data_IF_438784307006
#
_entry.id   IF_438784307006
#
_cell.length_a   1.000
_cell.length_b   1.000
_cell.length_c   1.000
_cell.angle_alpha   90.00
_cell.angle_beta   90.00
_cell.angle_gamma   90.00
#
_symmetry.space_group_name_H-M   'P 1'
#
loop_
_entity.id
_entity.type
_entity.pdbx_description
1 polymer ?
#
# COMPACT_ATOMS: atom_id res chain seq x y z
N UNK A 1 20.70 7.94 21.50
CA UNK A 1 22.04 8.55 20.69
C UNK A 1 22.29 7.71 19.21
N UNK A 2 21.23 7.81 18.53
CA UNK A 2 21.41 7.37 17.01
C UNK A 2 21.11 8.52 15.73
N UNK A 3 20.20 9.22 16.51
CA UNK A 3 19.81 10.43 15.48
C UNK A 3 20.80 11.40 15.09
N UNK A 4 21.60 11.15 15.73
CA UNK A 4 22.67 12.17 15.43
C UNK A 4 23.69 12.30 14.28
N UNK A 5 23.81 11.25 13.89
CA UNK A 5 24.88 10.24 12.87
C UNK A 5 24.95 10.64 11.59
N UNK A 6 23.09 10.96 11.45
CA UNK A 6 22.71 11.45 10.15
C UNK A 6 22.67 12.24 9.14
N UNK A 7 23.26 13.05 9.86
CA UNK A 7 23.57 14.54 9.09
C UNK A 7 24.94 14.96 8.58
N UNK A 8 25.92 13.96 8.84
CA UNK A 8 27.55 13.91 8.54
C UNK A 8 27.76 13.90 6.69
N UNK A 9 26.64 13.26 5.72
CA UNK A 9 27.21 12.94 4.57
C UNK A 9 26.86 13.85 3.69
N UNK A 10 26.94 15.31 3.60
CA UNK A 10 26.10 16.20 2.72
C UNK A 10 27.61 17.25 2.11
N UNK A 11 29.03 16.73 2.73
CA UNK A 11 29.81 17.25 1.45
C UNK A 11 30.98 15.97 0.81
N UNK A 12 30.81 16.09 -0.27
CA UNK A 12 32.04 15.41 -1.28
C UNK A 12 31.35 15.95 -2.95
N UNK A 13 32.26 16.77 -3.35
CA UNK A 13 32.12 17.37 -4.24
C UNK A 13 31.72 17.16 -5.79
N UNK A 14 31.09 17.74 -6.71
CA UNK A 14 30.47 17.28 -7.95
C UNK A 14 31.48 16.71 -8.94
N UNK A 15 31.69 15.81 -9.66
CA UNK A 15 32.33 16.04 -11.23
C UNK A 15 31.65 16.66 -12.13
N UNK A 16 32.93 17.88 -12.65
CA UNK A 16 32.12 18.74 -13.77
C UNK A 16 32.58 17.94 -14.66
N UNK A 17 31.21 17.46 -15.82
CA UNK A 17 31.17 17.15 -16.96
C UNK A 17 30.82 17.90 -17.97
N UNK A 18 32.14 17.98 -18.92
CA UNK A 18 32.29 18.69 -20.10
C UNK A 18 31.41 18.11 -21.03
N UNK A 19 30.61 18.96 -21.79
CA UNK A 19 29.39 18.47 -22.68
C UNK A 19 30.19 19.11 -24.00
N UNK A 20 30.85 18.97 -24.77
CA UNK A 20 30.93 19.04 -26.16
C UNK A 20 29.78 19.06 -27.17
N UNK A 21 30.04 20.56 -27.81
CA UNK A 21 28.85 20.73 -28.84
C UNK A 21 29.15 20.18 -29.67
N UNK A 22 28.50 19.15 -30.50
CA UNK A 22 28.34 18.65 -32.01
C UNK A 22 26.81 19.60 -32.38
N UNK A 23 26.48 20.32 -33.17
CA UNK A 23 26.21 20.58 -33.84
C UNK A 23 26.01 19.47 -35.47
N UNK A 24 24.76 19.13 -35.33
CA UNK A 24 24.88 18.30 -36.35
C UNK A 24 23.65 18.73 -37.28
N UNK A 25 24.17 19.49 -38.54
CA UNK A 25 23.36 20.06 -39.17
C UNK A 25 22.95 19.09 -40.54
N UNK A 26 21.41 19.11 -40.74
CA UNK A 26 20.62 17.99 -41.51
C UNK A 26 19.40 19.01 -42.30
N UNK A 27 19.63 18.70 -43.04
CA UNK A 27 19.05 19.54 -44.48
C UNK A 27 17.49 19.62 -44.26
N UNK A 28 16.65 20.23 -44.76
CA UNK A 28 15.51 20.31 -45.26
C UNK A 28 15.04 19.17 -46.07
N UNK A 29 13.92 18.38 -45.10
CA UNK A 29 12.57 18.03 -46.32
C UNK A 29 11.48 18.06 -45.75
N UNK A 30 10.56 19.68 -45.59
CA UNK A 30 9.06 19.05 -44.92
C UNK A 30 8.30 18.46 -45.94
N UNK A 31 8.08 17.13 -45.37
CA UNK A 31 6.90 16.35 -45.82
C UNK A 31 5.73 16.87 -44.80
N UNK A 32 4.81 17.76 -45.51
CA UNK A 32 3.52 17.54 -44.79
C UNK A 32 2.87 16.35 -45.39
N UNK A 33 3.12 16.08 -44.21
CA UNK A 33 1.74 14.62 -43.81
C UNK A 33 0.74 15.22 -43.44
N UNK A 34 -0.76 14.70 -44.33
CA UNK A 34 -2.32 15.62 -44.12
C UNK A 34 -2.33 14.76 -42.46
N UNK A 35 -3.28 15.52 -42.10
CA UNK A 35 -3.87 15.10 -40.60
C UNK A 35 -4.40 13.96 -41.13
N UNK A 36 -4.01 12.62 -40.27
CA UNK A 36 -4.54 11.11 -40.35
C UNK A 36 -5.51 11.88 -39.03
N UNK A 37 -7.02 12.19 -39.15
CA UNK A 37 -8.01 11.62 -38.68
C UNK A 37 -8.15 10.71 -37.52
N UNK A 38 -7.97 10.96 -36.34
CA UNK A 38 -9.17 9.87 -35.57
C UNK A 38 -8.47 8.76 -34.69
N UNK A 39 -7.32 8.56 -34.40
CA UNK A 39 -6.43 7.86 -33.24
C UNK A 39 -7.39 7.96 -32.01
N UNK A 40 -8.92 7.53 -32.12
CA UNK A 40 -9.33 7.58 -30.62
C UNK A 40 -8.23 7.08 -30.12
N UNK A 41 -7.78 7.45 -29.19
CA UNK A 41 -7.23 7.18 -28.21
C UNK A 41 -7.59 6.57 -26.72
N UNK A 42 -8.27 5.28 -27.21
CA UNK A 42 -8.98 4.44 -26.26
C UNK A 42 -8.40 5.63 -24.34
N UNK A 43 -9.36 5.81 -23.73
CA UNK A 43 -8.82 6.47 -22.53
C UNK A 43 -7.71 5.44 -21.73
N UNK A 44 -6.89 5.98 -21.45
CA UNK A 44 -6.07 5.00 -20.30
C UNK A 44 -6.36 5.12 -19.42
N UNK A 45 -6.56 3.62 -19.03
CA UNK A 45 -7.57 3.87 -17.75
C UNK A 45 -6.19 3.83 -16.37
N UNK A 46 -5.29 3.86 -16.67
CA UNK A 46 -3.86 3.59 -15.82
C UNK A 46 -3.87 4.53 -14.81
N UNK A 47 -3.81 6.01 -15.64
CA UNK A 47 -3.86 7.47 -14.59
C UNK A 47 -4.85 7.22 -13.87
N UNK A 48 -6.56 6.70 -13.81
CA UNK A 48 -7.38 7.38 -13.36
C UNK A 48 -7.25 6.08 -11.99
N UNK A 49 -6.79 4.53 -12.43
CA UNK A 49 -6.54 3.70 -11.62
C UNK A 49 -5.89 4.04 -10.30
N UNK A 50 -4.65 4.24 -11.09
CA UNK A 50 -3.76 5.07 -9.88
C UNK A 50 -4.63 5.82 -8.60
N UNK A 51 -4.85 6.90 -9.36
CA UNK A 51 -6.11 8.48 -8.44
C UNK A 51 -6.99 7.21 -7.30
N UNK A 52 -7.36 6.16 -8.12
CA UNK A 52 -8.61 5.43 -7.00
C UNK A 52 -7.46 4.83 -6.11
N UNK A 53 -6.41 4.12 -6.41
CA UNK A 53 -5.57 3.22 -5.67
C UNK A 53 -4.60 4.28 -4.28
N UNK A 54 -4.90 5.65 -4.92
CA UNK A 54 -4.26 6.30 -4.09
C UNK A 54 -5.18 6.57 -2.63
N UNK A 55 -6.34 7.23 -3.24
CA UNK A 55 -7.76 7.73 -2.40
C UNK A 55 -8.05 6.02 -1.53
N UNK A 56 -7.74 5.13 -2.01
CA UNK A 56 -8.15 3.73 -0.83
C UNK A 56 -7.10 3.58 -0.05
N UNK A 57 -6.16 3.92 -0.61
CA UNK A 57 -4.79 3.54 0.47
C UNK A 57 -5.10 4.90 1.57
N UNK A 58 -5.24 6.36 1.09
CA UNK A 58 -5.23 7.01 1.82
C UNK A 58 -6.68 6.91 3.15
N UNK A 59 -7.73 5.90 2.84
CA UNK A 59 -8.48 6.14 3.56
C UNK A 59 -8.49 4.68 4.77
N UNK A 60 -7.80 4.09 4.02
CA UNK A 60 -7.57 2.71 4.62
C UNK A 60 -6.37 2.73 5.60
N UNK A 61 -5.40 4.19 4.97
CA UNK A 61 -4.51 4.26 6.59
C UNK A 61 -4.80 5.12 7.50
N UNK A 62 -5.86 6.47 6.97
CA UNK A 62 -7.04 6.96 8.34
C UNK A 62 -7.80 5.61 9.11
N UNK A 63 -8.39 4.81 8.64
CA UNK A 63 -9.68 3.81 9.29
C UNK A 63 -8.69 2.81 10.03
N UNK A 64 -7.15 2.21 9.58
CA UNK A 64 -6.43 1.95 10.27
C UNK A 64 -5.98 2.34 11.78
N UNK A 65 -5.52 3.71 11.37
CA UNK A 65 -5.52 4.50 12.31
C UNK A 65 -6.35 4.80 13.59
N UNK A 66 -7.94 5.03 12.92
CA UNK A 66 -8.75 4.93 13.77
C UNK A 66 -9.12 4.24 14.77
N UNK A 67 -9.22 2.87 13.78
CA UNK A 67 -9.48 1.94 14.49
C UNK A 67 -8.59 1.28 15.34
N UNK A 68 -6.77 1.49 15.36
CA UNK A 68 -6.27 1.39 16.69
C UNK A 68 -6.43 2.48 17.57
N UNK A 69 -6.97 3.97 17.34
CA UNK A 69 -6.97 4.81 18.64
C UNK A 69 -7.96 4.93 19.29
N UNK A 70 -9.15 4.11 18.91
CA UNK A 70 -10.25 3.78 19.26
C UNK A 70 -10.69 3.01 20.56
N UNK A 71 -11.60 2.81 21.09
CA UNK A 71 -12.06 1.96 22.11
C UNK A 71 -12.99 1.34 21.95
N UNK A 72 -13.70 1.37 20.74
CA UNK A 72 -14.75 0.52 19.58
C UNK A 72 -14.62 -0.64 19.44
N UNK A 73 -13.28 -1.62 19.60
CA UNK A 73 -13.25 -2.75 19.25
C UNK A 73 -14.33 -4.24 19.53
N UNK A 74 -14.70 -3.96 21.20
CA UNK A 74 -15.25 -4.58 21.79
C UNK A 74 -16.24 -4.47 22.76
N UNK A 75 -17.36 -4.54 22.99
CA UNK A 75 -18.31 -3.62 23.50
C UNK A 75 -19.09 -4.88 24.19
N UNK A 76 -18.99 -4.30 25.84
CA UNK A 76 -19.79 -5.18 26.85
C UNK A 76 -20.04 -4.25 27.91
N UNK A 77 -21.88 -4.54 27.42
CA UNK A 77 -22.77 -3.28 28.24
C UNK A 77 -22.08 -2.31 28.27
N UNK A 78 -21.64 -0.74 29.65
CA UNK A 78 -21.21 -0.16 29.27
C UNK A 78 -19.81 0.31 29.19
N UNK A 79 -19.04 -0.97 28.87
CA UNK A 79 -17.50 -0.60 28.47
C UNK A 79 -17.18 -1.47 27.48
N UNK A 80 -16.63 -0.26 26.37
CA UNK A 80 -15.72 -0.15 25.55
C UNK A 80 -14.32 -0.55 25.57
N UNK A 81 -13.67 -1.48 25.34
CA UNK A 81 -12.14 -2.50 24.67
C UNK A 81 -11.80 -2.21 23.67
N UNK A 82 -10.91 -1.37 23.96
CA UNK A 82 -10.10 -1.22 22.11
C UNK A 82 -8.65 -1.84 22.39
N UNK A 83 -7.97 -1.86 21.48
CA UNK A 83 -6.85 -2.36 21.45
C UNK A 83 -5.37 -2.07 22.59
N UNK A 84 -6.09 -0.49 22.81
CA UNK A 84 -4.63 0.06 23.86
C UNK A 84 -5.30 0.72 25.11
N UNK A 85 -6.74 1.25 24.47
CA UNK A 85 -7.33 1.42 26.39
C UNK A 85 -8.74 0.74 26.37
N UNK A 86 -9.41 0.77 27.79
CA UNK A 86 -10.63 0.25 27.89
C UNK A 86 -11.07 1.27 28.66
N UNK A 87 -12.30 1.64 28.25
CA UNK A 87 -12.65 2.75 28.82
C UNK A 87 -14.59 2.34 29.61
N UNK A 88 -14.76 2.77 30.33
CA UNK A 88 -16.25 2.22 31.19
C UNK A 88 -16.19 3.66 31.84
N UNK A 89 -17.43 4.18 30.82
CA UNK A 89 -18.30 6.00 31.47
C UNK A 89 -16.81 6.68 31.06
N UNK A 90 -16.61 7.61 32.36
CA UNK A 90 -15.71 8.59 32.02
C UNK A 90 -14.12 7.69 32.98
N UNK A 91 -14.11 6.53 32.97
CA UNK A 91 -13.07 6.26 33.26
C UNK A 91 -12.30 5.18 32.04
N UNK A 92 -11.25 5.22 31.88
CA UNK A 92 -10.00 4.74 30.73
C UNK A 92 -8.62 4.60 31.63
N UNK A 93 -8.63 3.11 31.13
CA UNK A 93 -7.47 2.24 31.91
C UNK A 93 -7.02 1.43 30.39
N UNK A 94 -5.27 1.33 30.74
CA UNK A 94 -4.84 0.36 29.19
C UNK A 94 -5.37 -0.63 29.28
N UNK A 95 -5.59 -1.25 28.17
CA UNK A 95 -6.37 -2.94 27.63
C UNK A 95 -5.13 -3.79 28.10
N UNK A 96 -4.48 -3.58 28.47
CA UNK A 96 -3.18 -4.37 28.86
C UNK A 96 -3.37 -4.12 30.59
N UNK A 97 -3.76 -3.68 31.13
CA UNK A 97 -4.04 -4.07 32.57
C UNK A 97 -5.42 -4.24 33.05
N UNK A 98 -6.37 -4.02 32.31
CA UNK A 98 -7.61 -4.94 31.85
C UNK A 98 -7.20 -6.43 32.21
N UNK A 99 -6.48 -6.74 31.46
CA UNK A 99 -6.00 -8.48 30.86
C UNK A 99 -5.09 -8.72 32.37
N UNK A 100 -4.38 -7.93 32.79
CA UNK A 100 -3.48 -8.48 33.66
C UNK A 100 -4.24 -9.18 34.96
N UNK A 101 -5.28 -7.84 35.19
CA UNK A 101 -6.48 -8.46 36.56
C UNK A 101 -7.35 -9.74 36.31
N UNK A 102 -7.25 -10.22 35.01
CA UNK A 102 -7.98 -11.09 34.77
C UNK A 102 -7.66 -12.17 35.51
N UNK A 103 -8.10 -13.20 35.53
CA UNK A 103 -8.07 -14.78 35.85
C UNK A 103 -7.69 -15.81 34.83
N UNK A 104 -6.48 -16.10 34.97
CA UNK A 104 -5.98 -17.04 33.71
C UNK A 104 -5.65 -15.87 32.27
N UNK A 105 -5.10 -15.11 32.85
CA UNK A 105 -4.66 -13.74 31.68
C UNK A 105 -3.45 -13.81 30.65
N UNK A 106 -3.01 -15.25 30.76
CA UNK A 106 -1.25 -15.20 29.88
C UNK A 106 -1.50 -15.15 28.87
N UNK A 107 -2.28 -15.99 27.94
CA UNK A 107 -2.86 -15.70 26.99
C UNK A 107 -3.60 -14.77 25.72
N UNK A 108 -4.23 -14.46 26.88
CA UNK A 108 -4.81 -13.18 26.38
C UNK A 108 -4.16 -11.49 26.21
N UNK A 109 -3.30 -11.27 27.21
CA UNK A 109 -2.31 -10.94 26.94
C UNK A 109 -1.62 -11.14 26.06
N UNK A 110 -1.10 -11.51 25.67
CA UNK A 110 0.16 -11.79 24.27
C UNK A 110 -1.06 -11.61 23.12
N UNK A 111 -2.30 -12.11 23.25
CA UNK A 111 -2.88 -11.88 22.01
C UNK A 111 -3.10 -10.13 21.84
N UNK A 112 -3.39 -9.48 23.00
CA UNK A 112 -3.83 -8.10 22.90
C UNK A 112 -2.78 -7.58 22.46
N UNK A 113 -1.25 -7.49 22.73
CA UNK A 113 -0.35 -7.21 22.79
C UNK A 113 0.45 -7.67 21.08
N UNK A 114 -0.08 -8.99 20.79
CA UNK A 114 0.20 -9.22 19.50
C UNK A 114 -0.67 -8.13 18.35
N UNK A 115 -1.92 -8.33 18.71
CA UNK A 115 -2.97 -7.16 17.69
C UNK A 115 -2.28 -5.75 17.67
N UNK A 116 -1.98 -5.05 19.13
CA UNK A 116 -1.53 -4.18 19.10
C UNK A 116 -0.25 -4.00 18.33
N UNK A 117 0.70 -5.18 18.38
CA UNK A 117 2.35 -5.12 17.21
C UNK A 117 1.88 -5.24 15.54
N UNK A 118 0.57 -5.53 15.38
CA UNK A 118 0.39 -5.90 14.35
C UNK A 118 -0.56 -5.06 13.42
N UNK A 119 -1.03 -4.09 14.23
CA UNK A 119 -1.94 -3.14 13.57
C UNK A 119 -0.70 -1.75 13.69
N UNK A 120 -0.02 -1.86 14.48
CA UNK A 120 0.80 -0.78 13.92
C UNK A 120 1.92 -1.02 13.33
N UNK A 121 2.53 -2.14 12.94
CA UNK A 121 3.43 -2.46 11.48
C UNK A 121 2.77 -2.15 10.68
N UNK A 122 1.02 -3.08 10.19
CA UNK A 122 0.51 -2.29 9.34
C UNK A 122 0.11 -0.59 8.79
N UNK A 123 -0.11 -0.14 9.93
CA UNK A 123 0.34 1.63 9.57
C UNK A 123 1.51 1.68 8.92
N UNK A 124 2.65 1.23 9.37
CA UNK A 124 3.81 1.49 9.43
C UNK A 124 4.15 1.42 7.41
N UNK A 125 3.49 -0.15 7.52
CA UNK A 125 3.30 -0.39 5.89
C UNK A 125 2.71 0.07 5.04
N UNK A 126 1.26 0.58 5.34
CA UNK A 126 0.73 1.43 4.52
C UNK A 126 1.15 2.65 4.32
N UNK A 127 1.80 3.78 5.02
CA UNK A 127 2.28 4.65 4.78
C UNK A 127 3.39 4.59 3.65
N UNK A 128 4.69 3.40 3.97
CA UNK A 128 5.31 4.09 2.94
C UNK A 128 4.84 3.43 1.38
N UNK A 129 4.08 2.56 1.40
CA UNK A 129 3.04 2.08 0.01
C UNK A 129 2.51 3.43 -0.42
N UNK A 130 1.73 4.37 0.16
CA UNK A 130 1.12 5.31 -0.10
C UNK A 130 1.99 6.40 -0.73
N UNK A 131 2.73 6.95 0.14
CA UNK A 131 4.46 7.88 0.09
C UNK A 131 5.10 6.75 -1.46
N UNK A 132 5.43 5.96 -1.67
CA UNK A 132 6.20 5.37 -3.46
C UNK A 132 4.72 5.41 -4.31
N UNK A 133 3.54 5.53 -4.37
CA UNK A 133 2.55 5.64 -5.26
C UNK A 133 1.84 6.89 -5.59
N UNK A 134 2.48 7.90 -4.72
CA UNK A 134 2.53 9.05 -4.71
C UNK A 134 3.73 9.77 -5.26
N UNK A 135 4.87 9.16 -4.91
CA UNK A 135 6.18 9.63 -5.58
C UNK A 135 6.11 9.33 -6.95
N UNK A 136 5.30 8.35 -7.31
CA UNK A 136 5.38 7.70 -8.79
C UNK A 136 4.59 8.52 -9.80
N UNK A 137 3.46 8.77 -9.02
CA UNK A 137 2.62 9.37 -9.70
C UNK A 137 2.95 10.88 -9.98
N UNK A 138 3.51 11.53 -9.34
CA UNK A 138 3.70 12.91 -9.17
C UNK A 138 5.13 13.13 -9.63
N UNK A 139 6.12 12.40 -9.28
CA UNK A 139 7.45 12.76 -9.36
C UNK A 139 8.19 11.87 -10.82
N UNK A 140 7.36 10.68 -11.28
CA UNK A 140 7.62 9.63 -12.56
C UNK A 140 7.76 10.53 -14.26
N UNK A 141 7.45 11.62 -13.58
CA UNK A 141 7.34 12.75 -15.36
C UNK A 141 8.33 13.85 -15.25
N UNK A 142 9.03 13.93 -13.67
CA UNK A 142 10.22 14.78 -13.71
C UNK A 142 11.60 14.16 -13.69
N UNK A 143 12.51 15.11 -14.95
CA UNK A 143 13.66 14.36 -15.30
C UNK A 143 14.93 13.51 -14.55
N UNK A 144 15.09 14.77 -13.21
CA UNK A 144 15.94 14.04 -12.66
C UNK A 144 15.44 13.16 -11.58
N UNK A 145 14.37 12.42 -11.53
CA UNK A 145 13.83 12.17 -10.30
C UNK A 145 12.79 10.57 -10.78
N UNK A 146 12.59 10.54 -12.16
CA UNK A 146 12.68 9.77 -13.08
C UNK A 146 13.50 8.43 -13.13
N UNK A 147 15.03 8.68 -13.21
CA UNK A 147 16.01 7.64 -13.07
C UNK A 147 15.89 6.89 -11.96
N UNK A 148 15.28 7.70 -10.87
CA UNK A 148 15.62 7.12 -9.20
C UNK A 148 14.20 6.61 -9.20
N UNK A 149 13.78 7.02 -9.43
CA UNK A 149 12.20 6.17 -9.51
C UNK A 149 11.91 4.55 -10.24
N UNK A 150 12.17 4.83 -11.67
CA UNK A 150 12.69 3.64 -12.08
C UNK A 150 13.60 2.51 -11.86
N UNK A 151 14.61 2.68 -10.53
CA UNK A 151 15.03 1.85 -10.18
C UNK A 151 14.57 1.15 -9.17
N UNK A 152 13.53 1.58 -8.41
CA UNK A 152 12.60 0.81 -7.32
C UNK A 152 11.32 -0.14 -7.97
N UNK A 153 11.67 -1.37 -8.48
CA UNK A 153 10.72 -2.40 -8.54
C UNK A 153 9.40 -2.06 -8.22
N UNK A 154 8.89 -2.38 -9.27
CA UNK A 154 6.72 -2.22 -9.01
C UNK A 154 6.76 -3.24 -7.90
N UNK A 155 7.96 -4.92 -7.60
CA UNK A 155 7.41 -5.67 -7.18
C UNK A 155 7.32 -5.20 -5.42
N UNK A 156 8.11 -3.81 -5.07
CA UNK A 156 8.02 -3.59 -4.06
C UNK A 156 7.35 -2.97 -3.04
N UNK A 157 6.59 -2.36 -4.05
CA UNK A 157 4.62 -1.91 -3.84
C UNK A 157 4.02 -2.90 -3.26
N UNK A 158 3.97 -4.05 -3.88
CA UNK A 158 2.94 -5.19 -4.08
C UNK A 158 3.69 -5.97 -2.77
N UNK A 159 4.68 -6.05 -2.73
CA UNK A 159 5.45 -6.93 -1.67
C UNK A 159 4.67 -5.69 0.01
N UNK A 160 5.40 -4.34 0.01
CA UNK A 160 4.86 -3.57 1.38
C UNK A 160 2.98 -3.96 1.12
N UNK A 161 2.14 -4.25 0.28
CA UNK A 161 1.14 -3.88 0.32
C UNK A 161 0.74 -4.98 0.70
N UNK A 162 1.21 -6.16 0.24
CA UNK A 162 1.17 -7.80 0.86
C UNK A 162 1.27 -7.89 2.26
N UNK A 163 2.50 -7.44 2.80
CA UNK A 163 2.66 -7.40 3.90
C UNK A 163 1.66 -6.72 5.12
N UNK A 164 1.28 -5.85 4.79
CA UNK A 164 0.03 -4.75 5.19
C UNK A 164 -1.02 -5.72 5.86
N UNK A 165 -1.55 -6.34 4.39
CA UNK A 165 -2.69 -6.95 4.39
C UNK A 165 -2.54 -8.19 5.55
N UNK A 166 -1.25 -9.10 5.47
CA UNK A 166 -1.02 -9.73 6.56
C UNK A 166 -1.22 -8.99 7.81
N UNK A 167 -0.66 -8.29 8.27
CA UNK A 167 -0.39 -7.72 9.66
C UNK A 167 -2.06 -7.39 9.84
N UNK A 168 -3.12 -7.06 8.96
CA UNK A 168 -4.02 -6.75 9.45
C UNK A 168 -5.14 -7.92 9.55
N UNK A 169 -5.10 -8.79 8.30
CA UNK A 169 -5.34 -10.06 8.89
C UNK A 169 -5.21 -10.78 10.46
N UNK A 170 -3.95 -10.71 10.47
CA UNK A 170 -3.96 -11.22 11.76
C UNK A 170 -4.54 -10.36 12.88
N UNK A 171 -3.96 -8.98 13.15
CA UNK A 171 -5.09 -7.96 14.02
C UNK A 171 -6.44 -8.06 14.28
N UNK A 172 -7.36 -8.29 13.34
CA UNK A 172 -8.69 -8.55 13.22
C UNK A 172 -9.53 -9.79 13.36
N UNK A 173 -8.46 -10.70 13.20
CA UNK A 173 -8.77 -12.14 13.89
C UNK A 173 -8.54 -12.15 15.08
N UNK A 174 -7.35 -11.68 15.24
CA UNK A 174 -6.90 -12.15 16.90
C UNK A 174 -7.88 -11.07 18.21
N UNK A 175 -8.43 -10.49 17.36
CA UNK A 175 -9.33 -9.32 18.47
C UNK A 175 -10.72 -9.92 18.23
N UNK A 176 -11.17 -10.38 17.44
CA UNK A 176 -12.28 -11.08 17.59
C UNK A 176 -11.95 -12.84 17.80
N UNK A 177 -11.12 -13.20 17.96
CA UNK A 177 -10.68 -14.67 18.71
C UNK A 177 -10.45 -14.22 20.54
N UNK A 178 -10.02 -13.09 20.42
CA UNK A 178 -10.09 -12.43 21.72
C UNK A 178 -11.45 -12.11 22.35
N UNK A 179 -12.39 -11.32 21.42
CA UNK A 179 -13.38 -10.93 22.15
C UNK A 179 -14.68 -11.89 22.93
N UNK A 180 -14.30 -13.26 21.72
CA UNK A 180 -15.01 -14.57 22.41
C UNK A 180 -14.59 -15.23 23.38
N UNK A 181 -13.35 -15.73 22.94
CA UNK A 181 -12.67 -16.29 24.35
C UNK A 181 -12.16 -15.86 25.44
N UNK A 182 -11.76 -14.45 25.31
CA UNK A 182 -11.21 -13.87 26.29
C UNK A 182 -12.17 -12.74 26.99
N UNK A 183 -13.44 -12.80 26.73
CA UNK A 183 -14.40 -11.30 27.28
C UNK A 183 -15.31 -12.45 27.26
N UNK A 184 -16.32 -12.01 26.03
CA UNK A 184 -17.47 -12.52 26.04
C UNK A 184 -18.32 -14.15 26.52
N UNK A 185 -17.25 -15.44 26.56
CA UNK A 185 -17.29 -16.76 27.31
C UNK A 185 -17.11 -16.43 28.58
N UNK A 186 -16.17 -15.88 29.28
CA UNK A 186 -16.29 -15.38 30.80
C UNK A 186 -17.58 -14.70 31.12
N UNK A 187 -18.47 -14.19 30.62
CA UNK A 187 -19.40 -13.12 31.30
C UNK A 187 -20.42 -14.51 31.63
N UNK A 188 -20.96 -14.81 32.94
CA UNK A 188 -22.06 -15.10 33.22
C UNK A 188 -23.29 -14.65 32.23
N UNK A 189 -23.41 -15.96 31.66
CA UNK A 189 -25.19 -16.13 30.88
C UNK A 189 -26.51 -15.45 31.38
N UNK A 190 -25.97 -15.58 32.70
CA UNK A 190 -27.46 -14.97 34.02
C UNK A 190 -27.37 -13.89 33.98
N UNK A 191 -25.94 -12.83 33.76
CA UNK A 191 -26.16 -11.19 33.85
C UNK A 191 -26.79 -10.68 32.62
N UNK A 192 -27.76 -11.39 31.82
CA UNK A 192 -28.33 -10.36 30.72
C UNK A 192 -27.73 -9.60 30.01
N UNK A 193 -26.11 -9.41 30.36
CA UNK A 193 -24.91 -8.56 29.44
C UNK A 193 -24.46 -9.05 27.97
N UNK A 194 -24.75 -7.94 26.76
CA UNK A 194 -24.65 -7.99 25.51
C UNK A 194 -22.82 -7.94 25.64
N UNK A 195 -22.63 -8.74 24.60
CA UNK A 195 -21.06 -8.19 24.38
C UNK A 195 -20.83 -8.67 23.11
N UNK A 196 -20.51 -7.88 22.25
CA UNK A 196 -20.23 -7.89 20.84
C UNK A 196 -18.90 -7.21 20.19
N UNK A 197 -18.63 -7.53 19.08
CA UNK A 197 -17.62 -6.62 17.98
C UNK A 197 -18.41 -5.56 18.05
N UNK A 198 -17.72 -4.19 17.95
CA UNK A 198 -17.90 -3.38 17.47
C UNK A 198 -17.05 -2.47 16.62
N UNK A 199 -16.92 -0.92 16.27
CA UNK A 199 -17.32 -0.51 14.67
C UNK A 199 -15.82 -0.60 14.54
N UNK A 200 -14.77 -0.50 15.67
CA UNK A 200 -13.30 -0.47 15.13
C UNK A 200 -13.01 -1.89 14.59
N UNK A 201 -13.36 -3.02 15.24
CA UNK A 201 -13.07 -4.03 14.57
C UNK A 201 -13.45 -3.88 12.79
N UNK A 202 -14.67 -3.47 12.63
CA UNK A 202 -15.54 -2.97 11.35
C UNK A 202 -14.15 -2.27 10.47
N UNK A 203 -13.94 -1.10 11.14
CA UNK A 203 -13.08 -0.47 10.48
C UNK A 203 -12.21 -0.64 10.04
N UNK A 204 -11.31 -1.40 10.92
CA UNK A 204 -9.96 -2.47 10.45
C UNK A 204 -10.48 -3.64 9.61
N UNK A 205 -11.32 -4.26 9.53
CA UNK A 205 -11.90 -5.07 8.42
C UNK A 205 -11.96 -4.02 7.02
N UNK A 206 -12.30 -3.06 7.17
CA UNK A 206 -12.85 -2.47 5.84
C UNK A 206 -11.56 -2.17 5.18
N UNK A 207 -10.98 -0.93 6.33
CA UNK A 207 -9.27 -1.27 5.96
C UNK A 207 -8.51 -1.92 4.72
N UNK A 208 -8.68 -3.08 5.68
CA UNK A 208 -7.87 -4.26 4.75
C UNK A 208 -8.31 -4.89 3.65
N UNK A 209 -9.88 -4.23 2.94
CA UNK A 209 -10.21 -4.55 1.97
C UNK A 209 -9.96 -3.53 1.38
N UNK A 210 -9.91 -2.38 1.50
CA UNK A 210 -9.31 -1.48 1.14
C UNK A 210 -7.36 -1.21 0.55
N UNK A 211 -7.14 -1.99 1.12
CA UNK A 211 -5.67 -2.51 1.00
C UNK A 211 -5.17 -3.34 -0.01
N UNK A 212 -6.44 -4.04 -0.13
CA UNK A 212 -6.75 -5.94 -0.58
C UNK A 212 -7.07 -5.06 -2.20
N UNK A 213 -8.13 -4.37 -2.19
CA UNK A 213 -9.00 -3.72 -3.62
C UNK A 213 -7.06 -2.91 -4.41
N UNK A 214 -6.54 -1.98 -3.50
CA UNK A 214 -5.44 -1.34 -4.29
C UNK A 214 -4.26 -2.44 -4.48
N UNK A 215 -3.94 -3.32 -3.95
CA UNK A 215 -2.63 -4.43 -4.28
C UNK A 215 -3.59 -4.87 -5.58
N UNK A 216 -4.36 -5.32 -5.79
CA UNK A 216 -4.92 -6.13 -6.83
C UNK A 216 -4.89 -4.62 -7.99
N UNK A 217 -5.34 -3.59 -7.75
CA UNK A 217 -5.62 -2.59 -8.96
C UNK A 217 -3.92 -1.82 -9.57
N UNK A 218 -2.83 -2.06 -8.52
CA UNK A 218 -1.55 -1.97 -8.50
C UNK A 218 -0.91 -2.88 -9.31
N UNK A 219 -1.57 -4.25 -9.40
CA UNK A 219 -1.14 -5.55 -10.22
C UNK A 219 -1.68 -5.19 -11.63
N UNK A 220 -3.05 -4.78 -11.53
CA UNK A 220 -3.67 -5.14 -12.97
C UNK A 220 -3.00 -3.69 -13.82
N UNK A 221 -2.42 -2.20 -12.91
CA UNK A 221 -2.04 -1.61 -14.19
C UNK A 221 -0.56 -2.04 -14.89
N UNK A 222 0.05 -3.08 -14.23
CA UNK A 222 0.96 -2.97 -14.68
C UNK A 222 1.10 -4.26 -15.52
N UNK A 223 0.11 -5.30 -15.41
CA UNK A 223 0.11 -6.34 -16.53
C UNK A 223 -0.21 -5.71 -18.03
N UNK A 224 -1.55 -4.94 -18.37
CA UNK A 224 -1.53 -4.15 -19.37
C UNK A 224 -0.13 -3.38 -19.69
N UNK A 225 0.49 -2.74 -18.99
CA UNK A 225 1.81 -2.21 -19.56
C UNK A 225 2.93 -3.53 -20.20
N UNK A 226 3.01 -4.08 -19.52
CA UNK A 226 4.20 -5.67 -20.01
C UNK A 226 2.96 -6.33 -20.92
N UNK A 227 2.10 -6.56 -21.54
CA UNK A 227 1.35 -7.22 -22.84
C UNK A 227 1.20 -6.03 -23.97
N UNK A 228 1.30 -4.35 -23.47
CA UNK A 228 1.52 -3.54 -24.76
C UNK A 228 2.37 -3.65 -25.24
N UNK A 229 3.39 -4.15 -24.61
CA UNK A 229 4.95 -4.23 -25.44
C UNK A 229 5.26 -5.37 -25.76
N UNK A 230 4.50 -6.37 -25.51
CA UNK A 230 4.70 -7.78 -26.54
C UNK A 230 4.21 -7.61 -28.02
N UNK A 231 3.58 -6.50 -28.95
CA UNK A 231 3.13 -6.80 -30.27
C UNK A 231 4.52 -6.62 -31.19
N UNK A 232 5.63 -5.83 -30.52
CA UNK A 232 6.57 -5.14 -31.37
C UNK A 232 7.90 -6.52 -31.92
N UNK A 233 7.57 -7.17 -30.67
CA UNK A 233 9.13 -8.23 -31.00
C UNK A 233 8.68 -9.26 -31.85
N UNK A 234 7.12 -9.55 -32.33
CA UNK A 234 7.35 -10.67 -33.27
C UNK A 234 7.21 -10.59 -34.91
N UNK A 235 7.45 -9.24 -35.32
CA UNK A 235 7.45 -9.01 -36.54
C UNK A 235 8.80 -8.61 -37.16
N UNK A 236 9.96 -8.75 -36.87
CA UNK A 236 11.27 -8.58 -37.17
C UNK A 236 11.62 -9.80 -37.89
N UNK A 237 11.38 -10.86 -37.81
CA UNK A 237 11.87 -11.69 -38.66
C UNK A 237 10.77 -12.71 -39.66
N UNK A 238 11.16 -12.05 -40.91
CA UNK A 238 10.09 -12.49 -42.34
C UNK A 238 10.96 -11.88 -43.29
N UNK A 239 12.03 -12.68 -44.14
CA UNK A 239 12.20 -12.27 -46.13
C UNK A 239 12.95 -11.25 -45.97
N UNK A 240 14.22 -11.13 -45.76
CA UNK A 240 15.49 -10.53 -46.78
C UNK A 240 16.31 -11.73 -46.89
N UNK A 241 16.10 -12.77 -47.69
CA UNK A 241 16.83 -13.04 -48.63
C UNK A 241 15.92 -14.40 -49.85
N UNK A 242 15.96 -13.65 -50.82
CA UNK A 242 15.42 -13.64 -52.21
C UNK A 242 15.87 -12.21 -53.21
N UNK A 243 17.47 -12.72 -53.64
CA UNK A 243 17.77 -11.91 -54.87
C UNK A 243 19.34 -11.93 -54.64
N UNK A 244 19.30 -13.37 -54.94
CA UNK A 244 20.72 -13.73 -56.11
C UNK A 244 20.72 -14.79 -56.35
N UNK A 245 20.04 -15.42 -57.41
CA UNK A 245 20.14 -16.90 -58.61
C UNK A 245 19.80 -16.42 -59.65
N UNK A 246 20.88 -15.88 -61.17
CA UNK A 246 20.12 -16.01 -62.57
C UNK A 246 21.08 -15.45 -63.13
N UNK A 247 22.17 -14.73 -62.86
CA UNK A 247 22.87 -13.98 -64.27
C UNK A 247 23.75 -15.14 -64.65
N UNK A 248 23.73 -16.11 -65.61
CA UNK A 248 24.51 -16.95 -66.15
C UNK A 248 23.84 -17.68 -67.16
#
# INVERSE_FOLDING_TARGET
MILQRLFEFSHLPLPLFHHQSYTQRTNNKAIMGAPVEGSSAAPSKGPLLQLIAIGLLLIALVFAIVAAATTGWIYVDTTHIGLFNTCSGPYCVSTLELFSNLPNSGECKSQDRAAQGFIVLSILFIFPSLFLILLRRFFGTFPPLSGVLSMIPWIVDVAISVAALVFLTITWTIAAGMSRKCICDNIPSSAGISCALNYSWALAFIAWFFVLVTSVIVLLTKGEVANALQPIASHSTSNTTENNAAAA
#
